data_IF_780765371804
#
_entry.id   IF_780765371804
#
_cell.length_a   1.000
_cell.length_b   1.000
_cell.length_c   1.000
_cell.angle_alpha   90.00
_cell.angle_beta   90.00
_cell.angle_gamma   90.00
#
_symmetry.space_group_name_H-M   'P 1'
#
loop_
_entity.id
_entity.type
_entity.pdbx_description
1 polymer ?
#
# COMPACT_ATOMS: atom_id res chain seq x y z
N UNK A 1 12.15 61.84 9.36
CA UNK A 1 13.00 60.82 9.35
C UNK A 1 11.39 59.95 8.75
N UNK A 2 11.73 59.38 7.38
CA UNK A 2 10.49 58.86 6.49
C UNK A 2 10.58 57.25 6.89
N UNK A 3 9.61 56.46 7.14
CA UNK A 3 9.49 55.13 7.18
C UNK A 3 8.97 54.80 5.83
N UNK A 4 9.79 53.87 5.01
CA UNK A 4 9.27 53.16 3.75
C UNK A 4 8.94 51.39 4.21
N UNK A 5 7.36 51.45 4.27
CA UNK A 5 7.54 50.32 4.25
C UNK A 5 7.30 49.53 2.72
N UNK A 6 7.78 48.20 2.22
CA UNK A 6 7.94 47.07 1.21
C UNK A 6 8.13 45.62 2.03
N UNK A 7 7.37 45.19 1.67
CA UNK A 7 6.33 44.81 0.64
C UNK A 7 6.39 43.11 0.26
N UNK A 8 5.74 42.04 1.07
CA UNK A 8 6.39 40.79 0.47
C UNK A 8 5.26 40.40 -0.45
N UNK A 9 5.70 39.70 -1.56
CA UNK A 9 5.32 39.17 -2.69
C UNK A 9 5.00 37.40 -2.83
N UNK A 10 3.77 36.96 -1.74
CA UNK A 10 3.42 35.70 -2.33
C UNK A 10 3.03 35.16 -3.86
N UNK A 11 4.38 33.93 -3.84
CA UNK A 11 4.19 33.35 -4.96
C UNK A 11 3.72 31.91 -4.27
N UNK A 12 1.97 31.54 -4.23
CA UNK A 12 1.63 30.45 -4.18
C UNK A 12 1.29 30.14 -5.50
N UNK A 13 1.94 29.13 -6.35
CA UNK A 13 2.07 28.18 -8.02
C UNK A 13 0.96 26.98 -7.27
N UNK A 14 -0.43 27.24 -7.08
CA UNK A 14 -1.13 26.42 -7.10
C UNK A 14 -1.58 25.60 -8.46
N UNK A 15 -1.58 25.02 -9.24
CA UNK A 15 -2.38 23.97 -11.02
C UNK A 15 -3.15 23.72 -10.31
N UNK A 16 -4.39 24.90 -10.44
CA UNK A 16 -5.62 23.67 -10.85
C UNK A 16 -5.87 23.48 -12.25
N UNK A 17 -6.02 22.19 -12.32
CA UNK A 17 -6.16 21.78 -14.12
C UNK A 17 -7.08 21.46 -14.27
N UNK A 18 -8.22 21.43 -13.42
CA UNK A 18 -9.68 20.64 -13.94
C UNK A 18 -9.81 20.52 -15.70
N UNK A 19 -10.12 19.23 -15.76
CA UNK A 19 -10.42 19.35 -17.00
C UNK A 19 -11.42 17.91 -17.31
N UNK A 20 -12.79 18.73 -16.86
CA UNK A 20 -13.91 17.84 -17.28
C UNK A 20 -14.26 17.53 -18.45
N UNK A 21 -13.99 16.21 -18.68
CA UNK A 21 -14.38 15.97 -20.29
C UNK A 21 -16.13 14.87 -19.42
N UNK A 22 -17.19 15.38 -19.80
CA UNK A 22 -18.31 14.31 -19.69
C UNK A 22 -18.36 13.40 -20.68
N UNK A 23 -18.35 12.20 -20.20
CA UNK A 23 -18.67 11.44 -20.89
C UNK A 23 -19.85 10.46 -20.50
N UNK A 24 -20.70 10.59 -20.92
CA UNK A 24 -21.96 10.02 -20.66
C UNK A 24 -21.66 8.15 -20.93
N UNK A 25 -21.93 7.69 -19.75
CA UNK A 25 -22.84 6.68 -19.38
C UNK A 25 -22.10 5.19 -19.88
N UNK A 26 -21.76 4.77 -18.74
CA UNK A 26 -21.78 2.88 -18.35
C UNK A 26 -22.22 2.97 -17.04
N UNK A 27 -23.03 1.98 -17.42
CA UNK A 27 -23.69 0.91 -16.36
C UNK A 27 -23.44 0.39 -15.54
N UNK A 28 -23.07 0.55 -14.44
CA UNK A 28 -22.18 -0.32 -13.23
C UNK A 28 -23.16 -2.07 -13.18
N UNK A 29 -22.58 -2.90 -14.09
CA UNK A 29 -22.85 -4.25 -13.72
C UNK A 29 -22.73 -5.01 -12.64
N UNK A 30 -23.26 -4.92 -11.29
CA UNK A 30 -22.76 -5.18 -10.16
C UNK A 30 -22.27 -6.99 -9.96
N UNK A 31 -20.80 -7.33 -9.86
CA UNK A 31 -20.47 -8.87 -9.84
C UNK A 31 -21.23 -9.42 -8.97
N UNK A 32 -21.99 -10.13 -9.34
CA UNK A 32 -23.03 -10.92 -8.15
C UNK A 32 -22.14 -11.96 -8.35
N UNK A 33 -22.40 -12.75 -6.79
CA UNK A 33 -21.16 -13.90 -6.64
C UNK A 33 -21.98 -15.01 -7.49
N UNK A 34 -20.72 -16.11 -8.08
CA UNK A 34 -21.45 -17.18 -9.06
C UNK A 34 -21.23 -18.01 -8.01
N UNK A 35 -22.50 -18.37 -7.68
CA UNK A 35 -23.23 -19.94 -6.96
C UNK A 35 -22.68 -20.50 -8.10
N UNK A 36 -21.80 -21.86 -7.66
CA UNK A 36 -20.84 -22.88 -8.88
C UNK A 36 -22.08 -23.88 -8.57
N UNK A 37 -22.86 -24.45 -9.12
CA UNK A 37 -23.79 -24.90 -9.86
C UNK A 37 -23.09 -27.13 -9.92
N UNK A 38 -23.07 -27.89 -9.29
CA UNK A 38 -22.76 -29.24 -9.43
C UNK A 38 -23.16 -29.57 -11.28
N UNK A 39 -22.12 -30.03 -11.53
CA UNK A 39 -22.40 -31.18 -12.89
C UNK A 39 -20.77 -31.87 -13.22
N UNK A 40 -20.32 -32.90 -12.66
CA UNK A 40 -19.43 -33.96 -12.79
C UNK A 40 -19.28 -34.39 -14.65
N UNK A 41 -18.03 -34.64 -14.89
CA UNK A 41 -18.00 -35.70 -15.86
C UNK A 41 -16.66 -35.71 -15.38
N UNK A 42 -16.66 -37.47 -15.67
CA UNK A 42 -15.19 -37.92 -15.10
C UNK A 42 -14.13 -38.17 -16.39
N UNK A 43 -12.54 -37.32 -16.77
CA UNK A 43 -12.18 -37.75 -17.83
C UNK A 43 -10.06 -37.15 -17.07
N UNK A 44 -9.52 -38.40 -16.55
CA UNK A 44 -8.43 -38.57 -16.22
C UNK A 44 -7.47 -39.04 -17.81
N UNK A 45 -6.54 -38.06 -17.48
CA UNK A 45 -5.11 -38.23 -18.38
C UNK A 45 -3.93 -36.96 -18.07
N UNK A 46 -3.44 -36.78 -16.88
CA UNK A 46 -1.75 -37.45 -17.06
C UNK A 46 -1.08 -37.31 -18.67
N UNK A 47 -0.41 -35.68 -18.17
CA UNK A 47 0.32 -35.75 -18.89
C UNK A 47 1.40 -34.21 -18.59
N UNK A 48 2.43 -34.84 -17.33
CA UNK A 48 3.10 -34.19 -16.69
C UNK A 48 4.80 -33.81 -17.47
N UNK A 49 4.81 -32.19 -17.72
CA UNK A 49 6.21 -32.06 -18.55
C UNK A 49 6.25 -31.01 -17.02
N UNK A 50 7.66 -31.36 -16.78
CA UNK A 50 8.20 -30.44 -15.47
C UNK A 50 8.89 -29.50 -16.42
N UNK A 51 9.25 -28.11 -16.37
CA UNK A 51 9.85 -27.47 -16.64
C UNK A 51 10.66 -26.51 -15.78
N UNK A 52 11.52 -26.93 -15.43
CA UNK A 52 12.67 -26.20 -14.62
C UNK A 52 13.87 -25.97 -15.32
N UNK A 53 14.59 -24.33 -15.23
CA UNK A 53 15.88 -24.19 -15.36
C UNK A 53 15.04 -22.83 -16.55
N UNK A 54 14.71 -22.03 -15.49
CA UNK A 54 15.43 -20.42 -15.93
C UNK A 54 16.12 -19.85 -14.46
N UNK A 55 16.86 -19.04 -14.81
CA UNK A 55 18.15 -19.16 -13.61
C UNK A 55 17.43 -18.10 -12.67
N UNK A 56 16.16 -18.92 -11.67
CA UNK A 56 15.68 -17.90 -10.77
C UNK A 56 16.61 -17.02 -9.72
N UNK A 57 17.18 -15.88 -9.49
CA UNK A 57 17.68 -15.13 -8.80
C UNK A 57 17.34 -15.79 -7.35
N UNK A 58 18.08 -16.68 -6.85
CA UNK A 58 17.47 -17.34 -5.20
C UNK A 58 17.18 -15.46 -4.91
N UNK A 59 16.47 -15.31 -4.28
CA UNK A 59 16.15 -14.35 -3.34
C UNK A 59 16.59 -14.67 -2.04
N UNK A 60 17.44 -13.40 -1.20
CA UNK A 60 18.02 -14.28 0.08
C UNK A 60 16.66 -14.33 0.89
N UNK A 61 17.19 -15.84 1.34
CA UNK A 61 16.08 -16.52 2.81
C UNK A 61 16.58 -15.17 3.77
N UNK A 62 15.72 -14.41 4.33
CA UNK A 62 15.64 -13.54 4.82
C UNK A 62 15.38 -12.03 5.06
N UNK A 63 14.86 -11.75 4.25
CA UNK A 63 14.31 -10.30 3.79
C UNK A 63 12.99 -10.14 4.49
N UNK A 64 13.14 -9.37 5.88
CA UNK A 64 11.76 -9.02 6.39
C UNK A 64 10.79 -8.67 5.39
N UNK A 65 9.53 -8.96 4.37
CA UNK A 65 8.61 -8.20 3.64
C UNK A 65 7.99 -7.26 4.58
N UNK A 66 8.45 -6.31 5.12
CA UNK A 66 7.65 -5.28 5.36
C UNK A 66 7.21 -4.32 4.21
N UNK A 67 5.41 -4.15 4.42
CA UNK A 67 4.95 -3.80 2.86
C UNK A 67 3.89 -2.45 3.72
N UNK A 68 3.91 -1.62 2.65
CA UNK A 68 2.87 -0.14 2.67
C UNK A 68 2.06 -0.62 1.21
N UNK A 69 1.08 -0.34 1.19
CA UNK A 69 0.12 -0.17 0.32
C UNK A 69 -0.70 1.02 -0.07
N UNK A 70 -1.20 1.66 -0.96
CA UNK A 70 -1.97 2.35 -1.55
C UNK A 70 -2.99 2.11 -2.36
N UNK A 71 -4.33 1.83 -1.88
CA UNK A 71 -5.55 1.69 -2.53
C UNK A 71 -6.83 2.96 -3.39
N UNK A 72 -6.45 2.68 -4.43
CA UNK A 72 -7.39 3.95 -5.45
C UNK A 72 -8.80 2.87 -5.30
N UNK A 73 -9.52 3.12 -4.17
CA UNK A 73 -11.06 2.65 -4.27
C UNK A 73 -12.05 3.41 -5.20
N UNK A 74 -11.98 4.29 -5.52
CA UNK A 74 -13.26 5.12 -6.38
C UNK A 74 -12.45 4.66 -7.97
N UNK A 75 -11.46 4.57 -7.80
CA UNK A 75 -10.81 4.03 -9.20
C UNK A 75 -10.73 5.45 -10.60
N UNK A 76 -9.91 6.88 -9.76
CA UNK A 76 -10.61 7.97 -10.54
C UNK A 76 -9.09 8.23 -10.80
N UNK A 77 -8.06 7.06 -10.87
CA UNK A 77 -6.78 6.87 -11.65
C UNK A 77 -5.70 8.07 -10.75
N UNK A 78 -5.83 8.20 -9.57
CA UNK A 78 -4.85 9.07 -8.74
C UNK A 78 -4.84 8.49 -7.17
N UNK A 79 -3.73 8.47 -6.66
CA UNK A 79 -4.04 8.34 -5.07
C UNK A 79 -3.89 9.90 -4.44
N UNK A 80 -4.97 9.99 -3.62
CA UNK A 80 -5.38 11.56 -2.92
C UNK A 80 -4.75 10.83 -2.09
N UNK A 81 -5.12 9.71 -0.91
CA UNK A 81 -4.46 9.66 0.14
C UNK A 81 -2.56 9.14 0.06
N UNK A 82 -1.75 9.84 0.81
CA UNK A 82 -0.49 9.54 0.98
C UNK A 82 0.19 9.30 1.88
N UNK A 83 1.04 8.50 1.58
CA UNK A 83 2.15 8.26 2.73
C UNK A 83 3.49 9.26 2.76
N UNK A 84 3.61 9.81 4.04
CA UNK A 84 4.98 10.58 3.66
C UNK A 84 5.81 10.40 5.40
N UNK A 85 7.23 10.43 5.58
CA UNK A 85 8.34 10.51 6.57
C UNK A 85 7.99 11.85 7.01
N UNK A 86 7.70 12.24 8.25
CA UNK A 86 7.64 13.49 9.16
C UNK A 86 7.97 13.69 10.11
N UNK A 87 8.71 14.38 10.56
CA UNK A 87 8.77 15.05 12.07
C UNK A 87 7.34 14.57 12.47
N UNK A 88 8.10 14.69 14.06
CA UNK A 88 6.64 14.01 15.51
C UNK A 88 5.55 15.67 15.38
N UNK A 89 5.12 15.40 14.80
CA UNK A 89 4.01 16.24 14.87
C UNK A 89 3.04 17.29 16.01
N UNK A 90 3.72 16.54 17.38
CA UNK A 90 3.63 17.33 18.90
C UNK A 90 5.33 18.11 19.47
N UNK A 91 6.19 17.87 18.45
CA UNK A 91 7.62 17.87 19.03
C UNK A 91 8.41 17.61 20.04
N UNK A 92 8.06 16.54 20.11
CA UNK A 92 8.38 15.65 21.04
C UNK A 92 9.82 14.39 20.88
N UNK A 93 10.14 15.01 19.81
CA UNK A 93 11.39 14.24 18.75
C UNK A 93 11.26 12.61 18.49
N UNK A 94 10.04 12.32 17.97
CA UNK A 94 10.00 11.06 17.84
C UNK A 94 10.38 10.96 16.30
N UNK A 95 10.99 10.20 15.67
CA UNK A 95 11.88 9.56 14.82
C UNK A 95 10.87 8.62 14.11
N UNK A 96 11.19 8.28 12.17
CA UNK A 96 10.41 7.72 11.46
C UNK A 96 8.59 7.32 11.77
N UNK A 97 8.57 8.83 11.70
CA UNK A 97 6.85 8.79 12.19
C UNK A 97 6.21 8.88 10.33
N UNK A 98 5.25 7.94 10.27
CA UNK A 98 4.69 7.74 8.95
C UNK A 98 3.63 8.75 9.31
N UNK A 99 3.12 9.51 7.77
CA UNK A 99 2.10 10.37 7.81
C UNK A 99 1.18 9.68 7.09
N UNK A 100 -0.39 9.60 7.25
CA UNK A 100 -1.10 9.49 6.28
C UNK A 100 -2.04 10.69 5.94
N UNK A 101 -1.69 11.44 4.69
CA UNK A 101 -2.63 12.10 4.36
C UNK A 101 -3.17 12.54 3.35
N UNK A 102 -4.31 13.52 3.17
CA UNK A 102 -5.20 13.43 2.14
C UNK A 102 -4.85 15.04 1.64
N UNK A 103 -3.83 15.56 2.33
CA UNK A 103 -3.75 17.06 2.25
C UNK A 103 -5.02 17.92 2.64
N UNK A 104 -6.39 17.22 3.17
CA UNK A 104 -7.75 18.40 3.40
C UNK A 104 -8.66 17.65 2.31
N UNK A 105 -8.44 17.04 1.28
CA UNK A 105 -8.91 16.30 0.48
C UNK A 105 -9.87 15.18 1.22
N UNK A 106 -11.21 15.29 0.35
CA UNK A 106 -12.31 13.98 0.57
C UNK A 106 -11.62 12.65 0.21
N UNK A 107 -11.48 11.70 0.35
CA UNK A 107 -10.85 10.85 -0.43
C UNK A 107 -11.87 9.70 -0.17
N UNK A 108 -11.86 8.50 -1.07
CA UNK A 108 -12.15 7.06 -0.48
C UNK A 108 -10.91 6.23 -0.48
N UNK A 109 -9.98 6.55 -1.00
CA UNK A 109 -8.39 5.92 -0.96
C UNK A 109 -7.67 5.38 -0.04
N UNK A 110 -7.18 4.31 0.38
CA UNK A 110 -7.12 3.27 1.55
C UNK A 110 -5.66 3.43 1.73
N UNK A 111 -4.89 3.20 2.77
CA UNK A 111 -3.51 3.55 2.90
C UNK A 111 -3.54 1.98 4.12
N UNK A 112 -2.45 0.82 3.94
CA UNK A 112 -2.11 -0.08 4.45
C UNK A 112 -0.70 0.21 4.96
N UNK A 113 -0.25 -0.70 6.08
CA UNK A 113 0.79 -0.63 6.83
C UNK A 113 1.02 -2.07 7.19
N UNK A 114 1.51 -3.20 6.57
CA UNK A 114 2.21 -4.41 7.45
C UNK A 114 3.05 -4.82 7.45
N UNK A 115 3.24 -5.43 8.64
CA UNK A 115 4.80 -6.56 9.04
C UNK A 115 4.10 -8.09 8.89
N UNK A 116 5.04 -8.44 8.17
CA UNK A 116 5.10 -10.07 8.22
C UNK A 116 5.93 -10.52 9.17
N UNK A 117 5.42 -11.63 10.20
CA UNK A 117 5.78 -12.04 11.10
C UNK A 117 5.91 -13.24 11.47
N UNK A 118 6.44 -14.36 10.11
CA UNK A 118 6.19 -15.56 9.70
C UNK A 118 7.66 -15.77 10.07
N UNK A 119 8.85 -14.87 10.20
CA UNK A 119 9.90 -15.44 10.95
C UNK A 119 10.03 -15.47 12.00
N UNK A 120 8.98 -15.61 12.76
CA UNK A 120 9.20 -14.77 13.93
C UNK A 120 8.72 -16.30 14.85
N UNK A 121 7.87 -17.11 14.03
CA UNK A 121 6.98 -18.33 14.54
C UNK A 121 6.16 -17.73 15.91
N UNK A 122 4.96 -16.64 15.68
CA UNK A 122 4.30 -16.56 16.75
C UNK A 122 2.89 -16.97 16.50
N UNK A 123 2.50 -17.29 17.74
CA UNK A 123 1.25 -17.74 17.71
C UNK A 123 0.13 -16.89 18.81
N UNK A 124 -1.04 -16.46 18.53
CA UNK A 124 -2.28 -16.02 19.29
C UNK A 124 -2.35 -16.27 21.25
N UNK A 125 -1.64 -17.26 21.43
CA UNK A 125 -1.55 -17.57 22.93
C UNK A 125 -0.36 -16.90 23.31
N UNK A 126 1.02 -16.33 22.63
CA UNK A 126 2.11 -16.18 22.71
C UNK A 126 2.53 -14.65 22.74
N UNK A 127 0.86 -13.73 22.17
CA UNK A 127 1.05 -12.18 22.02
C UNK A 127 -0.74 -11.79 22.56
N UNK A 128 -1.17 -13.14 23.85
CA UNK A 128 -2.58 -12.70 24.24
C UNK A 128 -2.44 -11.39 24.94
N UNK A 129 -0.81 -11.64 25.90
CA UNK A 129 -1.06 -10.40 26.97
C UNK A 129 -0.74 -9.20 26.64
N UNK A 130 -1.30 -8.34 27.13
CA UNK A 130 -1.45 -6.82 27.20
C UNK A 130 0.07 -6.19 27.02
N UNK A 131 -0.18 -5.26 25.92
CA UNK A 131 1.10 -4.67 25.25
C UNK A 131 1.98 -5.46 24.71
N UNK A 132 1.37 -6.77 24.23
CA UNK A 132 2.26 -7.52 23.37
C UNK A 132 2.01 -6.68 21.96
N UNK A 133 0.95 -6.42 21.46
CA UNK A 133 0.79 -5.73 20.15
C UNK A 133 0.61 -4.35 20.20
N UNK A 134 1.31 -3.37 19.94
CA UNK A 134 1.04 -2.13 20.11
C UNK A 134 1.77 -1.20 19.26
N UNK A 135 0.60 -0.08 19.20
CA UNK A 135 1.57 1.34 18.08
C UNK A 135 0.83 2.43 18.94
N UNK A 136 2.10 3.28 18.14
CA UNK A 136 1.23 4.42 18.98
C UNK A 136 0.50 5.30 17.53
N UNK A 137 -0.36 6.10 17.87
CA UNK A 137 -0.91 6.87 17.05
C UNK A 137 -1.68 8.23 17.30
N UNK A 138 -1.20 9.02 16.38
CA UNK A 138 -1.60 10.77 16.88
C UNK A 138 -3.02 11.02 15.59
N UNK A 139 -3.46 11.62 16.01
CA UNK A 139 -4.94 12.48 15.11
C UNK A 139 -4.53 13.38 14.54
N UNK A 140 -4.57 13.47 13.04
CA UNK A 140 -4.07 15.41 12.92
C UNK A 140 -5.44 15.67 13.00
N UNK A 141 -5.17 17.97 13.11
CA UNK A 141 -5.90 18.28 12.79
C UNK A 141 -7.13 18.57 12.08
N UNK A 142 -7.11 18.04 10.58
CA UNK A 142 -7.85 17.73 9.51
C UNK A 142 -8.58 16.39 9.49
N UNK A 143 -8.18 15.49 10.29
CA UNK A 143 -9.06 14.49 10.28
C UNK A 143 -10.64 14.51 10.31
N UNK A 144 -11.22 14.32 9.35
CA UNK A 144 -12.50 14.01 9.98
C UNK A 144 -13.07 12.82 9.91
N UNK A 145 -12.42 12.26 10.51
CA UNK A 145 -12.88 10.70 10.89
C UNK A 145 -12.02 9.72 12.46
N UNK A 146 -12.26 9.24 12.86
CA UNK A 146 -11.40 8.32 14.07
C UNK A 146 -10.38 7.91 13.63
N UNK A 147 -9.30 7.96 14.73
CA UNK A 147 -7.66 7.26 14.49
C UNK A 147 -7.36 6.77 15.80
N UNK A 148 -7.17 5.53 16.03
CA UNK A 148 -6.70 4.58 14.60
C UNK A 148 -7.89 4.46 14.20
N UNK A 149 -7.74 3.79 13.01
CA UNK A 149 -8.86 3.06 12.38
C UNK A 149 -8.90 1.65 12.28
N UNK A 150 -8.49 0.72 11.71
CA UNK A 150 -8.53 -0.30 11.63
C UNK A 150 -7.25 -0.91 12.04
N UNK A 151 -7.37 -2.23 12.59
CA UNK A 151 -6.15 -3.29 12.59
C UNK A 151 -6.41 -4.40 12.20
N UNK A 152 -5.20 -5.25 11.35
CA UNK A 152 -5.66 -6.56 10.88
C UNK A 152 -4.81 -7.52 11.56
N UNK A 153 -5.31 -9.09 11.77
CA UNK A 153 -4.65 -9.74 12.36
C UNK A 153 -4.27 -10.81 10.95
N UNK A 154 -2.92 -11.34 10.47
CA UNK A 154 -3.55 -12.46 9.42
C UNK A 154 -2.93 -13.71 10.22
N UNK A 155 -3.96 -14.55 10.39
CA UNK A 155 -3.88 -16.04 11.11
C UNK A 155 -3.70 -17.50 10.11
N UNK A 156 -2.98 -18.08 10.68
CA UNK A 156 -2.91 -19.89 10.23
C UNK A 156 -3.52 -20.59 11.43
N UNK A 157 -4.67 -20.97 11.11
CA UNK A 157 -5.44 -21.73 11.94
C UNK A 157 -4.42 -23.39 11.86
N UNK A 158 -5.41 -23.81 12.78
CA UNK A 158 -4.08 -25.37 13.36
C UNK A 158 -4.71 -26.68 12.20
N UNK A 159 -5.96 -26.20 11.39
CA UNK A 159 -6.21 -26.62 10.10
C UNK A 159 -5.41 -26.24 8.75
N UNK A 160 -4.71 -25.67 9.35
CA UNK A 160 -4.13 -24.63 8.08
C UNK A 160 -4.63 -23.59 7.05
N UNK A 161 -5.88 -23.61 7.48
CA UNK A 161 -6.56 -22.19 6.67
C UNK A 161 -6.11 -20.98 6.92
N UNK A 162 -6.12 -19.90 6.52
CA UNK A 162 -6.04 -18.78 6.76
C UNK A 162 -7.35 -17.98 7.05
N UNK A 163 -7.16 -17.00 7.91
CA UNK A 163 -8.01 -16.04 7.95
C UNK A 163 -7.66 -14.68 8.24
N UNK A 164 -8.42 -13.51 7.80
CA UNK A 164 -8.07 -12.29 8.05
C UNK A 164 -9.07 -11.73 9.10
N UNK A 165 -8.50 -11.32 10.38
CA UNK A 165 -9.90 -10.59 11.14
C UNK A 165 -8.67 -8.82 11.47
N UNK A 166 -10.19 -8.50 11.74
CA UNK A 166 -10.07 -6.87 11.61
C UNK A 166 -10.86 -6.10 13.37
N UNK A 167 -10.63 -5.17 13.75
CA UNK A 167 -10.95 -4.26 14.54
C UNK A 167 -10.63 -2.80 14.11
N UNK A 168 -11.99 -2.11 14.10
CA UNK A 168 -11.94 -1.41 13.87
C UNK A 168 -11.94 -0.33 15.51
N UNK A 169 -11.27 0.48 16.01
CA UNK A 169 -11.61 1.12 17.05
C UNK A 169 -11.13 2.72 17.16
N UNK A 170 -12.37 3.29 18.14
CA UNK A 170 -12.84 4.76 17.41
C UNK A 170 -12.33 5.80 18.18
N UNK A 171 -11.49 6.23 18.71
CA UNK A 171 -11.62 7.48 19.17
C UNK A 171 -11.37 9.67 18.48
N UNK A 172 -11.96 9.59 19.11
CA UNK A 172 -12.09 11.47 18.91
C UNK A 172 -11.13 12.33 19.50
N UNK A 173 -9.93 11.42 20.45
CA UNK A 173 -8.89 12.70 20.47
C UNK A 173 -8.11 13.20 19.64
N UNK A 174 -7.83 14.65 19.26
CA UNK A 174 -7.04 15.46 18.23
C UNK A 174 -5.49 15.73 19.02
N UNK A 175 -4.61 15.66 17.98
CA UNK A 175 -3.46 16.36 18.87
C UNK A 175 -2.76 15.93 20.00
N UNK A 176 -3.09 14.12 20.25
CA UNK A 176 -2.30 13.78 21.29
C UNK A 176 -2.04 12.43 20.88
N UNK A 177 -0.60 11.54 21.30
CA UNK A 177 -0.07 10.92 21.21
C UNK A 177 -0.48 9.89 21.73
N UNK A 178 -1.25 8.60 21.30
CA UNK A 178 -1.68 7.28 22.31
C UNK A 178 -1.35 6.14 21.38
N UNK A 179 -1.29 5.10 22.59
CA UNK A 179 -0.80 3.73 22.50
C UNK A 179 -2.44 3.17 22.46
N UNK A 180 -2.60 2.49 21.00
CA UNK A 180 -3.59 1.47 20.91
C UNK A 180 -2.61 -0.11 21.25
N UNK A 181 -3.78 -0.67 21.88
CA UNK A 181 -2.98 -1.90 22.84
C UNK A 181 -3.84 -2.48 22.06
N UNK A 182 -3.38 -3.70 21.00
CA UNK A 182 -4.03 -4.65 20.18
C UNK A 182 -3.94 -6.09 20.91
N UNK A 183 -3.24 -6.42 21.65
CA UNK A 183 -3.69 -7.62 22.42
C UNK A 183 -4.63 -7.43 23.30
N UNK A 184 -4.63 -6.16 24.30
CA UNK A 184 -5.64 -5.83 25.40
C UNK A 184 -7.02 -5.89 24.45
N UNK A 185 -7.32 -6.03 23.22
CA UNK A 185 -8.91 -5.70 22.67
C UNK A 185 -8.98 -7.23 22.25
N UNK A 186 -7.99 -8.70 22.45
CA UNK A 186 -8.54 -9.42 21.91
C UNK A 186 -9.96 -9.87 22.39
N UNK A 187 -9.98 -10.23 23.89
CA UNK A 187 -11.33 -10.28 24.49
C UNK A 187 -12.61 -8.87 24.18
N UNK A 188 -12.57 -8.11 23.11
CA UNK A 188 -13.38 -7.26 23.02
C UNK A 188 -14.11 -7.72 21.86
N UNK A 189 -15.74 -7.33 22.25
CA UNK A 189 -16.47 -7.20 20.98
C UNK A 189 -15.76 -6.19 19.93
N UNK A 190 -16.12 -6.73 18.73
CA UNK A 190 -16.26 -6.06 17.58
C UNK A 190 -15.33 -6.39 16.68
N UNK A 191 -14.75 -7.58 16.31
CA UNK A 191 -13.87 -8.15 15.89
C UNK A 191 -15.17 -8.85 14.65
N UNK A 192 -14.36 -8.88 13.37
CA UNK A 192 -15.10 -9.24 11.95
C UNK A 192 -13.94 -10.22 11.48
N UNK A 193 -14.03 -11.17 10.47
CA UNK A 193 -13.43 -12.32 10.38
C UNK A 193 -13.75 -12.69 8.87
N UNK A 194 -12.56 -12.65 7.71
CA UNK A 194 -13.13 -13.67 6.99
C UNK A 194 -11.68 -14.86 6.58
N UNK A 195 -12.26 -15.62 5.96
CA UNK A 195 -11.46 -16.82 5.55
C UNK A 195 -10.93 -16.65 4.00
N UNK A 196 -9.78 -16.82 4.38
CA UNK A 196 -8.90 -16.73 2.89
C UNK A 196 -8.70 -18.41 2.10
N UNK A 197 -8.93 -18.14 0.85
CA UNK A 197 -8.25 -18.95 0.10
C UNK A 197 -6.65 -19.59 0.83
N UNK A 198 -6.36 -20.51 1.03
CA UNK A 198 -4.92 -20.89 1.16
C UNK A 198 -4.48 -20.79 -0.16
N UNK A 199 -5.05 -20.81 -1.42
CA UNK A 199 -4.57 -20.82 -3.09
C UNK A 199 -4.65 -18.83 -3.27
N UNK A 200 -5.18 -18.48 -2.27
CA UNK A 200 -4.63 -17.18 -2.90
C UNK A 200 -3.91 -16.32 -2.26
N UNK A 201 -3.01 -17.32 -0.98
CA UNK A 201 -2.18 -16.45 -0.31
C UNK A 201 -0.46 -17.75 -0.35
N UNK A 202 0.30 -17.63 -1.28
CA UNK A 202 1.87 -18.40 -1.50
C UNK A 202 2.52 -18.24 -0.43
N UNK A 203 1.64 -18.81 1.03
CA UNK A 203 3.11 -19.24 1.97
C UNK A 203 3.76 -20.21 1.32
N UNK A 204 4.09 -21.32 0.14
CA UNK A 204 5.39 -21.96 -0.03
C UNK A 204 5.96 -20.90 -0.61
N UNK A 205 5.67 -20.29 -1.52
CA UNK A 205 6.62 -19.51 -2.39
C UNK A 205 6.70 -17.96 -1.77
N UNK A 206 7.52 -17.48 -0.54
CA UNK A 206 7.95 -16.58 -0.14
C UNK A 206 6.66 -14.72 -0.23
N UNK A 207 5.87 -15.05 -0.29
CA UNK A 207 4.88 -13.70 0.43
C UNK A 207 3.46 -14.44 1.00
N UNK A 208 2.61 -13.64 1.86
CA UNK A 208 1.72 -13.31 2.39
C UNK A 208 1.25 -13.04 1.22
N UNK A 209 0.71 -13.38 -0.15
CA UNK A 209 0.05 -12.55 -1.45
C UNK A 209 -0.83 -11.56 -0.91
N UNK A 210 -1.24 -11.09 -0.09
CA UNK A 210 -0.86 -9.39 0.14
C UNK A 210 -1.71 -9.11 1.28
N UNK A 211 -0.87 -8.66 2.70
CA UNK A 211 -1.85 -8.33 3.91
C UNK A 211 -2.39 -7.16 3.56
N UNK A 212 -2.36 -6.20 2.56
CA UNK A 212 -2.91 -5.09 1.99
C UNK A 212 -3.92 -5.55 0.94
N UNK A 213 -3.57 -6.03 -0.08
CA UNK A 213 -4.51 -6.32 -1.12
C UNK A 213 -5.76 -7.62 -0.77
N UNK A 214 -5.48 -8.36 0.18
CA UNK A 214 -6.60 -9.55 1.01
C UNK A 214 -7.33 -8.26 1.39
N UNK A 215 -6.51 -7.51 2.47
CA UNK A 215 -7.55 -5.88 3.30
C UNK A 215 -7.99 -5.14 1.69
N UNK A 216 -7.51 -4.68 1.09
CA UNK A 216 -8.04 -4.13 0.08
C UNK A 216 -9.47 -4.31 -0.77
N UNK A 217 -9.34 -5.74 -1.34
CA UNK A 217 -10.10 -6.69 -1.95
C UNK A 217 -11.31 -7.17 -1.21
N UNK A 218 -11.22 -7.67 -0.34
CA UNK A 218 -12.08 -7.82 1.01
C UNK A 218 -12.62 -7.22 1.90
N UNK A 219 -12.51 -5.25 1.98
CA UNK A 219 -12.71 -4.82 2.61
C UNK A 219 -14.10 -4.40 3.21
N UNK A 220 -14.85 -4.22 1.97
CA UNK A 220 -16.16 -4.04 1.85
C UNK A 220 -16.72 -5.40 2.60
N UNK A 221 -16.46 -6.59 2.14
CA UNK A 221 -16.77 -7.85 2.83
C UNK A 221 -16.57 -8.15 4.21
N UNK A 222 -15.64 -7.78 4.74
CA UNK A 222 -15.15 -7.97 6.03
C UNK A 222 -16.10 -6.64 7.00
N UNK A 223 -16.42 -5.55 6.16
CA UNK A 223 -17.45 -4.88 6.89
C UNK A 223 -18.69 -5.09 7.30
N UNK A 224 -19.27 -6.37 6.22
CA UNK A 224 -20.65 -6.50 6.39
C UNK A 224 -20.35 -7.90 7.14
N UNK A 225 -19.75 -8.42 7.28
CA UNK A 225 -19.23 -9.78 8.14
C UNK A 225 -19.92 -9.84 9.87
N UNK A 226 -20.61 -10.73 10.30
CA UNK A 226 -21.04 -11.03 11.69
C UNK A 226 -19.76 -10.24 12.75
N UNK A 227 -20.28 -9.46 13.39
CA UNK A 227 -19.02 -9.43 14.64
C UNK A 227 -19.15 -10.73 15.38
N UNK A 228 -17.79 -10.83 16.03
CA UNK A 228 -17.68 -11.90 17.18
C UNK A 228 -16.91 -10.94 18.54
N UNK A 229 -17.00 -11.61 19.26
CA UNK A 229 -15.62 -11.52 20.82
C UNK A 229 -15.10 -12.06 20.79
N UNK A 230 -13.64 -12.01 21.32
CA UNK A 230 -12.53 -12.91 21.76
C UNK A 230 -11.69 -13.90 20.47
N UNK A 231 -10.73 -13.09 19.81
CA UNK A 231 -9.96 -13.71 18.81
C UNK A 231 -9.47 -14.86 19.65
N UNK A 232 -8.92 -14.92 20.43
CA UNK A 232 -8.29 -16.54 21.34
C UNK A 232 -9.39 -17.42 21.27
N UNK A 233 -10.19 -17.34 21.67
CA UNK A 233 -11.67 -18.39 21.27
C UNK A 233 -11.90 -18.37 20.39
N UNK A 234 -11.85 -17.95 19.02
CA UNK A 234 -12.49 -18.11 17.62
C UNK A 234 -11.10 -18.59 17.02
N UNK A 235 -9.84 -18.93 17.36
CA UNK A 235 -9.26 -19.44 16.38
C UNK A 235 -8.17 -20.18 17.26
N UNK A 236 -8.41 -20.13 18.48
CA UNK A 236 -7.36 -20.90 19.35
C UNK A 236 -5.83 -20.27 19.57
N UNK A 237 -5.52 -20.35 21.08
CA UNK A 237 -3.98 -20.23 21.23
C UNK A 237 -2.70 -19.95 20.16
N UNK A 238 -3.33 -21.69 19.33
CA UNK A 238 -2.15 -22.26 18.62
C UNK A 238 -2.04 -22.11 17.25
N UNK A 239 -3.33 -20.54 16.91
CA UNK A 239 -3.38 -20.16 15.53
C UNK A 239 -2.37 -19.15 15.45
N UNK A 240 -1.11 -19.31 14.34
CA UNK A 240 0.05 -18.60 14.07
C UNK A 240 -0.31 -17.49 13.53
N UNK A 241 0.00 -16.35 14.26
CA UNK A 241 0.06 -14.55 13.77
C UNK A 241 1.05 -14.78 12.76
N UNK A 242 0.90 -14.71 11.70
CA UNK A 242 1.67 -14.40 9.90
C UNK A 242 2.07 -12.88 10.03
N UNK A 243 0.82 -12.13 10.10
CA UNK A 243 1.16 -10.81 10.21
C UNK A 243 0.11 -9.58 10.57
N UNK A 244 0.58 -8.51 10.77
CA UNK A 244 0.01 -7.27 11.68
C UNK A 244 -0.53 -6.07 10.72
N UNK A 245 -1.14 -5.56 10.07
CA UNK A 245 -1.44 -4.25 9.35
C UNK A 245 -1.78 -3.32 9.92
N UNK A 246 -1.88 -2.13 10.24
CA UNK A 246 -2.61 -1.04 10.43
C UNK A 246 -3.35 -0.31 8.99
N UNK A 247 -4.32 -0.19 9.31
CA UNK A 247 -5.18 0.33 8.20
C UNK A 247 -5.46 1.85 8.43
N UNK A 248 -5.79 2.90 7.63
CA UNK A 248 -5.91 4.13 7.42
C UNK A 248 -7.19 4.57 6.04
N UNK A 249 -8.22 5.38 6.59
CA UNK A 249 -8.79 5.49 5.07
C UNK A 249 -10.10 5.86 5.38
N UNK A 250 -11.33 5.52 4.64
CA UNK A 250 -12.63 5.34 4.29
C UNK A 250 -12.90 5.11 2.86
N UNK A 251 -13.24 3.88 2.22
CA UNK A 251 -14.28 3.63 1.01
C UNK A 251 -15.22 4.85 0.82
N UNK A 252 -15.91 5.35 2.17
CA UNK A 252 -17.07 5.81 1.90
C UNK A 252 -16.68 7.07 1.83
N UNK A 253 -15.61 7.76 1.96
CA UNK A 253 -15.15 9.24 1.35
C UNK A 253 -14.49 10.08 3.14
N UNK A 254 -13.56 10.40 3.58
CA UNK A 254 -12.76 11.12 4.41
C UNK A 254 -11.56 11.64 4.11
N UNK A 255 -11.14 13.13 5.06
CA UNK A 255 -10.15 13.73 5.13
C UNK A 255 -8.73 12.73 5.91
N UNK A 256 -7.53 12.22 5.67
CA UNK A 256 -6.74 11.55 6.28
C UNK A 256 -6.01 12.27 6.55
N UNK A 257 -5.72 12.54 8.00
CA UNK A 257 -4.52 13.08 8.44
C UNK A 257 -4.26 12.05 9.58
N UNK A 258 -3.07 11.26 9.95
CA UNK A 258 -3.08 10.38 10.67
C UNK A 258 -1.39 10.26 10.90
N UNK A 259 -1.15 9.96 11.90
CA UNK A 259 0.38 9.85 12.27
C UNK A 259 0.41 8.40 12.99
N UNK A 260 1.63 7.31 12.47
CA UNK A 260 1.80 5.96 13.36
C UNK A 260 3.53 5.81 13.66
N UNK A 261 3.53 5.42 14.77
CA UNK A 261 5.12 4.82 14.97
C UNK A 261 5.12 3.62 16.25
N UNK A 262 6.56 3.79 16.57
CA UNK A 262 6.51 2.73 17.08
C UNK A 262 5.49 1.32 17.22
N UNK A 263 5.52 0.68 16.10
CA UNK A 263 4.71 -0.55 16.08
C UNK A 263 5.86 -1.75 16.94
N UNK A 264 4.71 -2.41 17.89
CA UNK A 264 5.91 -3.21 18.78
C UNK A 264 5.14 -4.73 18.56
N UNK A 265 5.45 -6.01 18.54
CA UNK A 265 5.28 -7.45 18.18
C UNK A 265 5.96 -8.13 19.17
N UNK A 266 5.55 -8.65 20.13
CA UNK A 266 5.88 -9.48 21.28
C UNK A 266 7.25 -8.93 21.90
N UNK A 267 7.28 -7.32 22.34
CA UNK A 267 8.55 -7.07 22.40
C UNK A 267 9.50 -6.54 21.53
N UNK A 268 9.15 -6.56 20.25
CA UNK A 268 10.33 -6.44 18.77
C UNK A 268 9.62 -5.42 18.36
N UNK A 269 10.59 -3.89 18.03
CA UNK A 269 9.89 -3.13 17.77
C UNK A 269 10.16 -2.88 16.31
N UNK A 270 9.12 -2.86 15.12
CA UNK A 270 8.83 -2.63 13.69
C UNK A 270 8.91 -0.77 13.27
N UNK A 271 9.84 -0.63 12.46
CA UNK A 271 9.61 0.42 11.47
C UNK A 271 8.02 0.32 10.87
N UNK A 272 7.14 1.45 10.75
CA UNK A 272 6.16 1.24 10.38
C UNK A 272 6.55 1.51 8.76
N UNK A 273 5.91 0.16 7.45
CA UNK A 273 6.42 0.71 6.28
C UNK A 273 5.40 1.76 5.68
N UNK A 274 6.23 2.55 4.81
CA UNK A 274 5.77 3.27 3.62
C UNK A 274 5.74 3.16 2.41
N UNK A 275 4.92 3.85 1.64
CA UNK A 275 5.04 4.02 0.35
C UNK A 275 4.92 5.77 -0.39
N UNK A 276 6.20 6.04 -0.07
CA UNK A 276 6.31 7.75 -0.63
C UNK A 276 5.95 7.84 -1.32
N UNK A 277 5.30 9.07 -1.66
CA UNK A 277 4.68 9.95 -3.15
C UNK A 277 5.86 10.62 -3.78
N UNK A 278 5.70 10.32 -5.02
CA UNK A 278 6.04 11.01 -6.00
C UNK A 278 5.77 11.77 -7.23
N UNK A 279 6.01 12.76 -7.23
CA UNK A 279 5.61 13.55 -8.80
C UNK A 279 6.70 13.21 -9.95
N UNK A 280 5.68 12.53 -10.80
CA UNK A 280 6.93 11.83 -12.54
C UNK A 280 6.49 13.33 -13.27
N UNK A 281 7.68 13.80 -14.10
CA UNK A 281 7.80 14.17 -15.46
C UNK A 281 8.28 13.58 -16.53
N UNK A 282 7.57 13.29 -17.35
CA UNK A 282 7.79 12.41 -18.18
C UNK A 282 8.85 13.06 -19.37
N UNK A 283 9.67 12.82 -20.07
CA UNK A 283 10.11 13.22 -21.53
C UNK A 283 10.31 12.16 -22.38
N UNK A 284 9.39 12.31 -23.61
CA UNK A 284 9.36 11.26 -24.65
C UNK A 284 10.04 11.87 -25.91
N UNK A 285 10.97 11.56 -26.10
CA UNK A 285 12.13 12.15 -27.39
C UNK A 285 10.95 11.23 -28.69
N UNK A 286 9.75 11.62 -29.46
CA UNK A 286 9.10 11.80 -30.10
C UNK A 286 9.86 12.12 -31.08
N UNK A 287 10.76 12.64 -31.80
CA UNK A 287 11.25 12.97 -32.95
C UNK A 287 12.50 12.15 -33.48
N UNK A 288 12.11 10.53 -33.85
CA UNK A 288 13.25 9.99 -34.25
C UNK A 288 14.14 9.54 -33.88
N UNK A 289 14.08 9.30 -32.36
CA UNK A 289 14.16 8.16 -31.25
C UNK A 289 14.24 6.92 -31.49
N UNK A 290 14.92 6.11 -30.49
CA UNK A 290 14.34 4.79 -30.24
C UNK A 290 13.09 4.16 -29.67
N UNK A 291 12.43 5.40 -29.25
CA UNK A 291 10.76 4.78 -28.02
C UNK A 291 11.22 4.72 -27.05
N UNK A 292 12.35 5.18 -26.37
CA UNK A 292 12.85 5.32 -25.04
C UNK A 292 11.79 6.18 -24.23
N UNK A 293 11.76 5.71 -22.84
CA UNK A 293 10.77 6.64 -21.75
C UNK A 293 11.56 7.09 -20.72
N UNK A 294 11.79 8.77 -21.18
CA UNK A 294 12.53 8.94 -19.62
C UNK A 294 12.01 9.14 -18.23
N UNK A 295 12.00 9.01 -17.28
CA UNK A 295 11.11 9.55 -16.28
C UNK A 295 11.90 10.44 -15.02
N UNK A 296 11.38 11.89 -14.84
CA UNK A 296 12.09 12.18 -13.60
C UNK A 296 11.20 12.01 -12.13
N UNK A 297 11.58 11.77 -11.63
CA UNK A 297 10.54 11.31 -10.06
C UNK A 297 11.58 12.68 -8.74
N UNK A 298 10.23 13.49 -8.15
CA UNK A 298 10.90 14.14 -7.04
C UNK A 298 9.82 14.03 -5.71
N UNK A 299 10.26 13.86 -5.13
CA UNK A 299 8.90 13.35 -3.38
C UNK A 299 8.43 14.58 -3.92
N UNK A 300 7.01 14.43 -3.47
CA UNK A 300 5.56 15.45 -3.36
C UNK A 300 6.09 16.28 -2.12
N UNK A 301 6.23 16.10 -1.41
CA UNK A 301 7.04 16.17 0.04
C UNK A 301 7.98 16.09 0.79
N UNK A 302 8.57 16.78 1.82
CA UNK A 302 10.00 16.80 2.33
C UNK A 302 10.01 15.32 3.17
N UNK A 303 10.27 14.44 2.95
CA UNK A 303 10.40 13.09 3.93
C UNK A 303 12.01 12.82 4.34
N UNK A 304 11.62 12.70 5.52
CA UNK A 304 12.68 13.40 7.20
C UNK A 304 13.39 11.79 7.07
N UNK A 305 14.70 11.77 6.86
CA UNK A 305 15.16 10.48 6.84
C UNK A 305 15.73 9.30 5.66
N UNK A 306 14.98 10.01 4.42
CA UNK A 306 15.35 9.29 3.48
C UNK A 306 15.63 10.81 2.38
N UNK A 307 16.31 9.69 1.39
CA UNK A 307 16.90 10.76 -0.17
C UNK A 307 16.25 9.84 -1.41
N UNK A 308 16.16 10.74 -2.97
CA UNK A 308 16.33 9.74 -3.88
C UNK A 308 17.54 9.20 -4.41
N UNK A 309 18.80 9.41 -2.91
CA UNK A 309 19.90 8.51 -3.59
C UNK A 309 20.39 7.32 -3.05
N UNK A 310 19.11 6.93 -1.73
CA UNK A 310 18.80 5.47 -1.33
C UNK A 310 17.93 4.96 -1.80
N UNK A 311 17.25 5.35 -2.99
CA UNK A 311 16.84 3.93 -3.71
C UNK A 311 17.51 3.30 -4.70
N UNK A 312 16.71 2.22 -4.26
CA UNK A 312 17.21 1.00 -5.30
C UNK A 312 17.50 1.02 -6.46
N UNK A 313 18.57 1.45 -7.52
CA UNK A 313 18.56 1.66 -8.63
C UNK A 313 17.96 0.29 -9.62
N UNK A 314 17.91 -1.34 -9.08
CA UNK A 314 17.74 -2.16 -9.45
C UNK A 314 16.11 -3.03 -9.07
N UNK A 315 15.75 -1.47 -8.38
CA UNK A 315 14.17 -2.39 -7.88
C UNK A 315 13.20 -1.13 -8.47
N UNK A 316 13.51 -0.31 -9.13
CA UNK A 316 13.17 0.83 -10.29
C UNK A 316 12.18 -0.14 -11.15
N UNK A 317 10.88 0.10 -11.46
CA UNK A 317 9.78 -0.93 -12.32
C UNK A 317 8.84 0.55 -13.03
N UNK A 318 8.34 0.02 -14.34
CA UNK A 318 7.47 1.25 -14.44
C UNK A 318 5.70 -0.14 -15.02
N UNK A 319 4.63 0.43 -14.75
CA UNK A 319 3.86 -0.74 -14.93
C UNK A 319 2.55 0.21 -15.65
N UNK A 320 1.57 -0.34 -16.14
CA UNK A 320 0.19 0.18 -16.36
C UNK A 320 -0.54 0.43 -15.19
N UNK A 321 -1.32 1.29 -14.66
CA UNK A 321 -2.23 1.83 -13.66
C UNK A 321 -2.78 0.66 -13.29
N UNK A 322 -2.61 0.78 -11.76
CA UNK A 322 -3.31 -0.13 -10.84
C UNK A 322 -3.87 0.63 -9.94
N UNK A 323 -4.92 -0.21 -9.35
CA UNK A 323 -5.52 0.72 -8.00
C UNK A 323 -4.71 0.76 -7.05
N UNK A 324 -3.92 -0.97 -6.87
CA UNK A 324 -2.88 -0.98 -5.85
C UNK A 324 -1.70 -0.48 -6.00
N UNK A 325 -0.64 0.12 -5.08
CA UNK A 325 0.08 0.78 -5.30
C UNK A 325 1.20 0.86 -4.08
N UNK A 326 2.59 0.01 -4.05
CA UNK A 326 3.25 -0.64 -5.45
C UNK A 326 2.14 -1.94 -5.59
N UNK A 327 2.29 -2.23 -7.31
CA UNK A 327 1.27 -3.17 -7.80
C UNK A 327 2.08 -4.63 -6.95
N UNK A 328 1.25 -5.51 -6.44
CA UNK A 328 1.41 -6.65 -5.89
C UNK A 328 1.91 -8.47 -6.69
N UNK A 329 3.12 -8.48 -6.44
CA UNK A 329 3.49 -9.37 -7.36
C UNK A 329 2.55 -10.38 -7.20
N UNK A 330 2.64 -11.20 -8.61
CA UNK A 330 1.87 -12.23 -8.60
C UNK A 330 0.00 -11.94 -9.31
N UNK A 331 -0.08 -10.36 -8.62
CA UNK A 331 -1.59 -10.28 -8.83
C UNK A 331 -1.77 -10.10 -10.32
N UNK A 332 -3.39 -10.56 -10.63
CA UNK A 332 -3.07 -9.96 -12.36
C UNK A 332 -2.85 -8.79 -12.90
N UNK A 333 -2.23 -7.86 -12.85
CA UNK A 333 -2.22 -6.48 -13.23
C UNK A 333 -2.18 -6.51 -14.36
N UNK A 334 -2.81 -6.04 -15.39
CA UNK A 334 -3.17 -5.95 -16.31
C UNK A 334 -1.61 -5.37 -16.83
N UNK A 335 -0.67 -6.25 -17.61
CA UNK A 335 0.17 -5.72 -18.24
C UNK A 335 1.91 -5.56 -17.62
N UNK A 336 2.73 -6.33 -18.63
CA UNK A 336 3.76 -6.17 -18.35
C UNK A 336 4.93 -5.47 -17.70
N UNK A 337 5.48 -5.46 -16.59
CA UNK A 337 6.09 -5.11 -15.43
C UNK A 337 7.60 -4.58 -16.39
N UNK A 338 7.79 -3.02 -16.64
CA UNK A 338 9.19 -2.77 -17.38
C UNK A 338 9.97 -2.11 -16.28
N UNK A 339 11.15 -2.57 -16.42
CA UNK A 339 12.46 -2.51 -15.11
C UNK A 339 12.99 -1.87 -15.93
N UNK A 340 13.78 -0.69 -15.48
CA UNK A 340 14.44 0.82 -15.47
C UNK A 340 15.58 -0.10 -15.91
N UNK A 341 16.65 0.50 -17.34
CA UNK A 341 17.65 -0.03 -18.14
C UNK A 341 18.78 0.54 -17.64
N UNK A 342 18.57 2.16 -16.95
CA UNK A 342 19.29 3.03 -16.37
C UNK A 342 18.91 3.92 -14.93
N UNK A 343 19.22 4.17 -14.34
CA UNK A 343 19.11 4.39 -13.16
C UNK A 343 19.90 5.81 -12.40
N UNK A 344 19.52 7.07 -12.22
CA UNK A 344 20.53 8.07 -11.48
C UNK A 344 19.89 8.94 -10.79
N UNK A 345 20.69 9.30 -9.56
CA UNK A 345 19.94 9.77 -8.68
C UNK A 345 20.45 11.06 -8.59
N UNK A 346 20.34 12.37 -8.82
CA UNK A 346 20.97 13.92 -8.34
C UNK A 346 19.82 15.02 -8.29
N UNK A 347 20.43 16.15 -7.41
CA UNK A 347 19.75 16.77 -7.05
C UNK A 347 18.32 16.87 -6.43
N UNK A 348 18.16 15.58 -5.69
CA UNK A 348 16.79 15.63 -5.21
C UNK A 348 15.78 14.57 -6.54
N UNK A 349 16.74 14.69 -7.54
CA UNK A 349 15.68 13.72 -8.36
C UNK A 349 16.12 13.02 -8.70
N UNK A 350 15.31 11.78 -9.11
CA UNK A 350 15.54 10.01 -9.38
C UNK A 350 15.49 10.64 -11.57
N UNK A 351 16.38 10.05 -11.82
CA UNK A 351 16.29 10.01 -12.93
C UNK A 351 15.98 8.25 -13.93
N UNK A 352 15.11 7.97 -14.51
CA UNK A 352 15.00 6.25 -14.98
C UNK A 352 14.53 6.25 -16.42
N UNK A 353 15.25 5.85 -17.00
CA UNK A 353 14.94 5.32 -18.59
C UNK A 353 14.59 3.87 -18.62
N UNK A 354 13.36 4.03 -19.32
CA UNK A 354 12.38 2.69 -19.91
C UNK A 354 12.82 2.11 -21.12
N UNK A 355 13.36 1.05 -21.50
CA UNK A 355 13.19 0.49 -23.26
C UNK A 355 11.86 1.01 -23.56
N UNK A 356 11.92 1.38 -24.94
CA UNK A 356 10.07 0.95 -25.45
C UNK A 356 10.02 0.11 -25.39
N UNK A 357 9.00 -0.64 -24.30
CA UNK A 357 8.07 -1.66 -23.96
C UNK A 357 7.35 -2.30 -25.20
N UNK A 358 8.07 -3.67 -25.38
CA UNK A 358 7.13 -4.72 -26.18
C UNK A 358 5.51 -4.97 -25.62
N UNK A 359 5.50 -4.71 -24.41
CA UNK A 359 3.72 -4.62 -24.06
C UNK A 359 3.56 -3.34 -23.29
N UNK A 360 3.79 -2.24 -22.12
CA UNK A 360 3.42 -1.47 -21.94
C UNK A 360 3.72 -0.21 -23.31
N UNK A 361 4.48 -0.48 -24.29
CA UNK A 361 3.93 0.11 -25.32
C UNK A 361 3.09 -0.38 -26.64
N UNK A 362 2.39 -1.19 -26.02
CA UNK A 362 1.18 -2.17 -27.06
C UNK A 362 0.00 -1.10 -26.32
N UNK A 363 -0.38 -0.66 -25.49
CA UNK A 363 -1.44 0.11 -24.76
C UNK A 363 -0.95 1.74 -25.37
N UNK A 364 0.26 2.21 -25.68
CA UNK A 364 0.74 3.64 -26.38
C UNK A 364 0.24 3.13 -27.74
N UNK A 365 -0.02 2.32 -28.57
CA UNK A 365 -0.29 2.65 -29.64
C UNK A 365 -1.31 3.16 -30.34
N UNK A 366 -1.37 4.38 -29.60
CA UNK A 366 -2.88 4.62 -29.88
C UNK A 366 -2.44 6.25 -29.63
N UNK A 367 -3.36 7.63 -30.32
CA UNK A 367 -3.20 8.79 -29.51
C UNK A 367 -4.04 9.31 -28.38
N UNK A 368 -3.64 8.24 -28.00
CA UNK A 368 -4.88 7.93 -26.02
C UNK A 368 -3.57 8.38 -24.99
N UNK A 369 -3.63 8.65 -24.02
CA UNK A 369 -2.92 8.96 -22.71
C UNK A 369 -3.53 7.81 -22.12
N UNK A 370 -2.01 7.33 -21.55
CA UNK A 370 -1.82 5.75 -20.72
C UNK A 370 -1.07 6.63 -19.37
N UNK A 371 -1.94 6.23 -18.62
CA UNK A 371 -2.00 6.37 -17.25
C UNK A 371 -0.81 5.53 -16.55
N UNK A 372 0.28 5.57 -15.82
CA UNK A 372 1.01 4.38 -15.95
C UNK A 372 1.66 5.26 -13.93
N UNK A 373 2.09 3.42 -13.47
CA UNK A 373 3.05 3.83 -12.24
C UNK A 373 4.07 3.22 -12.38
N UNK A 374 5.20 4.39 -11.71
CA UNK A 374 6.65 4.03 -11.51
C UNK A 374 6.88 4.19 -9.71
N UNK A 375 7.40 2.51 -9.69
CA UNK A 375 7.65 2.33 -8.46
C UNK A 375 8.72 1.34 -8.19
N UNK A 376 9.10 1.00 -6.71
CA UNK A 376 10.66 1.01 -6.16
C UNK A 376 10.60 1.07 -5.10
N UNK A 377 11.38 0.22 -4.79
CA UNK A 377 12.31 0.19 -3.12
C UNK A 377 13.60 1.30 -2.61
N UNK A 378 14.00 1.38 -1.34
CA UNK A 378 14.56 2.13 -0.83
C UNK A 378 16.08 0.96 -0.25
N UNK A 379 17.47 1.13 -0.29
CA UNK A 379 18.49 0.33 -0.22
C UNK A 379 17.89 0.18 1.50
N UNK A 380 17.88 0.92 2.20
CA UNK A 380 17.71 0.63 3.65
C UNK A 380 16.05 1.18 3.97
N UNK A 381 15.44 0.33 5.10
CA UNK A 381 14.30 0.69 5.60
C UNK A 381 13.16 0.00 4.88
N UNK A 382 11.93 -0.14 5.50
CA UNK A 382 10.92 -0.59 4.95
C UNK A 382 9.61 0.07 4.22
N UNK A 383 10.66 0.92 3.42
CA UNK A 383 10.33 2.04 2.57
C UNK A 383 9.77 1.64 1.14
N UNK A 384 8.87 2.07 0.25
CA UNK A 384 8.77 2.09 -1.47
C UNK A 384 8.18 3.91 -1.84
N UNK A 385 8.51 3.76 -3.00
CA UNK A 385 8.23 4.84 -3.28
C UNK A 385 6.91 4.33 -4.59
N UNK A 386 6.23 5.36 -4.42
CA UNK A 386 5.24 5.48 -5.94
C UNK A 386 5.05 7.00 -6.30
N UNK A 387 5.35 6.67 -8.05
CA UNK A 387 4.67 7.89 -8.82
C UNK A 387 3.49 7.87 -9.92
N UNK A 388 2.10 7.86 -9.91
CA UNK A 388 1.15 8.23 -10.69
C UNK A 388 1.25 9.33 -11.85
N UNK A 389 1.43 8.85 -12.75
CA UNK A 389 1.17 9.98 -14.15
C UNK A 389 0.69 9.53 -15.33
N UNK A 390 0.55 10.49 -16.40
CA UNK A 390 -0.13 10.15 -17.81
C UNK A 390 1.27 10.17 -19.15
N UNK A 391 1.74 9.08 -19.61
CA UNK A 391 2.33 9.43 -20.89
C UNK A 391 1.46 9.68 -22.07
N UNK A 392 1.35 11.11 -22.34
CA UNK A 392 1.14 11.43 -23.51
C UNK A 392 2.05 9.95 -24.78
N UNK A 393 0.57 10.28 -25.82
CA UNK A 393 0.79 8.52 -27.13
C UNK A 393 2.23 9.07 -27.86
N UNK A 394 3.23 8.21 -27.56
CA UNK A 394 4.37 8.29 -28.13
C UNK A 394 4.68 7.49 -29.59
#
# INVERSE_FOLDING_TARGET
>A
MTTNKKGSSDSKRGFNRRSVVLGTGMAIVGVGGVGSVLAGDEQAESGGQSHTDGDGATVPQGVQHNEAVLWDHDMDLAFTNRMRLTADPADEGREDVVHVTSDGEESQDYAVAGIDLRAEDLTLGAVEDDGSITYNYYKGETATYRVPDEVFLILQRADGGIAVTYRKEDTDQFQTWETRDVSSEFEADGWRMIDVDADEIDVDDEQVRVTAETIGTNIMALREQEQYSDVVDQFGADAHLLAVAIGNGSVDGVVSDAYFHDLEVAGTSYTVPATLTMEPTFDSQQEGGDGRITVSLSFVDENQGVSVEDIDPESVRMTSYSPFAPPIPGSDVPGGVASADEVSASDDTLTADFAPAGETGSSSQGDRPSTVLVFGGFEEGPYRFVAVGDLEGV
#
